data_IF_755434330206
#
_entry.id   IF_755434330206
#
_cell.length_a   1.000
_cell.length_b   1.000
_cell.length_c   1.000
_cell.angle_alpha   90.00
_cell.angle_beta   90.00
_cell.angle_gamma   90.00
#
_symmetry.space_group_name_H-M   'P 1'
#
loop_
_entity.id
_entity.type
_entity.pdbx_description
1 polymer ?
#
# COMPACT_ATOMS: atom_id res chain seq x y z
N UNK A 1 -24.83 -7.82 -10.47
CA UNK A 1 -23.26 -8.39 -9.98
C UNK A 1 -22.44 -7.16 -10.19
N UNK A 2 -21.82 -6.22 -9.21
CA UNK A 2 -21.00 -5.13 -8.93
C UNK A 2 -19.78 -5.86 -9.67
N UNK A 3 -19.33 -4.85 -10.69
CA UNK A 3 -18.12 -5.11 -11.58
C UNK A 3 -17.01 -4.43 -10.64
N UNK A 4 -16.27 -5.12 -10.07
CA UNK A 4 -15.43 -5.00 -9.67
C UNK A 4 -13.75 -4.98 -10.65
N UNK A 5 -13.63 -3.81 -10.88
CA UNK A 5 -12.55 -3.33 -12.17
C UNK A 5 -10.94 -4.63 -11.52
N UNK A 6 -10.32 -4.94 -12.61
CA UNK A 6 -9.15 -5.57 -12.82
C UNK A 6 -8.50 -5.13 -12.26
N UNK A 7 -8.24 -5.45 -10.94
CA UNK A 7 -6.73 -4.45 -9.99
C UNK A 7 -5.77 -4.71 -10.75
N UNK A 8 -4.85 -3.16 -11.50
CA UNK A 8 -4.41 -3.19 -12.13
C UNK A 8 -3.01 -4.24 -12.24
N UNK A 9 -2.15 -5.01 -13.15
CA UNK A 9 -1.58 -6.26 -12.34
C UNK A 9 -0.36 -5.62 -11.56
N UNK A 10 -0.27 -4.25 -11.37
CA UNK A 10 1.08 -3.76 -10.57
C UNK A 10 0.94 -3.27 -9.69
N UNK A 11 -0.39 -2.65 -9.33
CA UNK A 11 -1.04 -2.03 -8.06
C UNK A 11 -0.30 -2.02 -6.90
N UNK A 12 0.42 -3.06 -6.47
CA UNK A 12 1.45 -3.73 -5.20
C UNK A 12 2.41 -2.90 -5.34
N UNK A 13 3.25 -3.45 -6.86
CA UNK A 13 4.45 -3.11 -6.59
C UNK A 13 4.88 -1.61 -6.74
N UNK A 14 3.92 -1.13 -7.35
CA UNK A 14 3.70 0.34 -7.83
C UNK A 14 3.45 0.68 -5.67
N UNK A 15 3.01 0.20 -5.19
CA UNK A 15 2.74 0.61 -3.80
C UNK A 15 4.30 0.57 -3.22
N UNK A 16 4.78 -0.79 -3.68
CA UNK A 16 5.40 -0.38 -2.34
C UNK A 16 6.88 -0.17 -2.83
N UNK A 17 6.87 0.10 -4.15
CA UNK A 17 8.23 1.19 -5.04
C UNK A 17 8.14 2.57 -4.55
N UNK A 18 6.81 2.74 -4.50
CA UNK A 18 6.44 4.10 -4.30
C UNK A 18 6.32 4.36 -2.68
N UNK A 19 6.27 3.54 -1.39
CA UNK A 19 6.84 3.58 -0.21
C UNK A 19 7.79 3.57 0.12
N UNK A 20 8.72 3.00 -0.42
CA UNK A 20 9.85 2.38 0.04
C UNK A 20 10.89 3.87 -0.54
N UNK A 21 10.64 4.78 -1.45
CA UNK A 21 10.75 6.11 -1.69
C UNK A 21 10.64 7.21 -0.81
N UNK A 22 9.27 6.97 -1.21
CA UNK A 22 8.45 8.25 -0.09
C UNK A 22 9.11 8.26 1.98
N UNK A 23 9.64 6.78 2.05
CA UNK A 23 10.14 6.85 3.70
C UNK A 23 11.27 7.17 3.61
N UNK A 24 12.20 7.10 2.27
CA UNK A 24 13.61 7.74 2.47
C UNK A 24 14.38 6.20 2.87
N UNK A 25 13.83 4.84 2.60
CA UNK A 25 14.33 3.98 3.68
C UNK A 25 14.74 2.74 2.81
N UNK A 26 15.68 2.29 3.53
CA UNK A 26 15.75 0.48 2.90
C UNK A 26 15.25 -0.15 2.94
N UNK A 27 15.41 -1.53 2.38
CA UNK A 27 14.43 -2.60 2.34
C UNK A 27 14.71 -4.17 3.94
N UNK A 28 15.97 -3.42 4.79
CA UNK A 28 16.14 -3.61 5.88
C UNK A 28 15.07 -2.55 7.02
N UNK A 29 15.01 -1.03 6.51
CA UNK A 29 14.20 -0.41 7.57
C UNK A 29 12.93 -0.85 7.47
N UNK A 30 12.32 -1.17 6.17
CA UNK A 30 11.54 -1.39 6.56
C UNK A 30 11.12 -2.90 6.57
N UNK A 31 11.74 -3.93 6.59
CA UNK A 31 11.99 -5.30 7.49
C UNK A 31 11.93 -5.26 8.90
N UNK A 32 12.45 -3.92 9.05
CA UNK A 32 12.49 -3.91 10.57
C UNK A 32 11.20 -3.30 11.38
N UNK A 33 10.59 -2.07 10.60
CA UNK A 33 9.06 -1.67 10.90
C UNK A 33 8.46 -3.06 11.13
N UNK A 34 8.07 -3.84 9.79
CA UNK A 34 7.83 -5.28 10.42
C UNK A 34 7.65 -5.79 11.62
N UNK A 35 9.03 -6.17 12.30
CA UNK A 35 9.41 -6.60 13.03
C UNK A 35 10.09 -8.21 12.76
N UNK A 36 10.64 -8.27 11.26
CA UNK A 36 10.73 -9.49 10.61
C UNK A 36 10.10 -10.07 10.09
N UNK A 37 8.86 -9.91 9.80
CA UNK A 37 8.08 -10.72 9.20
C UNK A 37 7.85 -10.79 7.89
N UNK A 38 8.23 -9.07 7.51
CA UNK A 38 8.62 -9.37 5.58
C UNK A 38 10.11 -9.40 5.69
N UNK A 39 10.98 -10.10 5.07
CA UNK A 39 12.47 -10.34 4.69
C UNK A 39 12.79 -9.06 3.84
N UNK A 40 13.66 -8.53 3.95
CA UNK A 40 14.17 -7.98 2.74
C UNK A 40 13.99 -8.17 1.47
N UNK A 41 14.21 -9.42 1.30
CA UNK A 41 14.69 -10.28 -0.08
C UNK A 41 13.28 -10.18 -1.00
N UNK A 42 12.13 -10.39 0.03
CA UNK A 42 10.77 -10.35 -0.33
C UNK A 42 9.92 -9.34 -0.62
N UNK A 43 10.72 -7.47 -0.04
CA UNK A 43 10.39 -6.50 -0.51
C UNK A 43 11.57 -5.76 -1.70
N UNK A 44 12.60 -6.55 -2.00
CA UNK A 44 13.05 -6.44 -3.28
C UNK A 44 12.28 -7.05 -4.12
N UNK A 45 11.91 -8.34 -4.24
CA UNK A 45 11.45 -8.67 -5.05
C UNK A 45 10.20 -8.14 -5.41
N UNK A 46 9.24 -7.58 -4.89
CA UNK A 46 8.22 -6.91 -4.72
C UNK A 46 8.39 -5.50 -5.72
N UNK A 47 9.33 -4.66 -5.39
CA UNK A 47 10.08 -3.69 -5.70
C UNK A 47 10.29 -3.40 -7.36
N UNK A 48 10.75 -4.95 -7.38
CA UNK A 48 11.72 -5.05 -9.01
C UNK A 48 10.95 -5.91 -9.51
N UNK A 49 10.48 -7.17 -9.15
CA UNK A 49 9.81 -7.72 -10.48
C UNK A 49 8.39 -7.42 -10.51
N UNK A 50 8.11 -7.40 -12.50
CA UNK A 50 7.15 -7.19 -12.50
C UNK A 50 6.24 -8.24 -12.66
N UNK A 51 4.78 -8.24 -12.38
CA UNK A 51 3.85 -9.49 -13.25
C UNK A 51 3.13 -9.51 -11.72
N UNK A 52 2.14 -10.49 -11.61
CA UNK A 52 1.18 -11.44 -10.47
C UNK A 52 2.28 -11.70 -9.10
N UNK A 53 1.89 -10.61 -8.22
CA UNK A 53 2.46 -10.78 -6.97
C UNK A 53 1.16 -11.49 -6.14
N UNK A 54 1.07 -12.96 -5.78
CA UNK A 54 -0.15 -13.19 -4.87
C UNK A 54 0.61 -13.19 -3.68
N UNK A 55 -0.55 -12.26 -2.68
CA UNK A 55 0.30 -12.20 -1.53
C UNK A 55 -0.47 -12.97 -0.61
N UNK A 56 -0.72 -13.58 0.48
CA UNK A 56 -1.24 -14.40 1.38
C UNK A 56 -2.45 -13.06 2.42
N UNK A 57 -3.69 -13.30 2.63
CA UNK A 57 -3.97 -12.44 3.32
C UNK A 57 -3.43 -11.83 5.13
N UNK A 58 -2.66 -12.73 5.68
CA UNK A 58 -1.26 -12.92 6.38
C UNK A 58 -0.63 -11.71 6.61
N UNK A 59 0.13 -12.00 4.97
CA UNK A 59 0.93 -11.23 4.66
C UNK A 59 0.52 -9.37 4.57
N UNK A 60 -0.53 -9.11 4.29
CA UNK A 60 -1.12 -8.28 4.00
C UNK A 60 -0.71 -6.92 4.92
N UNK A 61 -1.44 -7.65 6.35
CA UNK A 61 -1.03 -6.80 7.51
C UNK A 61 0.29 -6.75 7.78
N UNK A 62 1.51 -7.48 7.38
CA UNK A 62 3.08 -7.09 7.35
C UNK A 62 3.24 -6.55 6.91
N UNK A 63 3.47 -6.41 5.59
CA UNK A 63 3.63 -5.39 4.41
C UNK A 63 3.28 -3.99 4.95
N UNK A 64 1.39 -4.12 5.53
CA UNK A 64 1.31 -2.77 5.39
C UNK A 64 2.10 -2.38 6.94
N UNK A 65 2.18 -2.92 7.82
CA UNK A 65 3.18 -2.31 8.64
C UNK A 65 4.91 -2.17 8.41
N UNK A 66 5.49 -2.92 6.69
CA UNK A 66 6.73 -2.21 6.59
C UNK A 66 6.35 -1.17 5.78
N UNK A 67 5.66 -0.77 5.50
CA UNK A 67 5.04 0.35 4.57
C UNK A 67 4.67 1.49 4.90
N UNK A 68 4.20 1.20 5.91
CA UNK A 68 3.95 2.25 7.29
C UNK A 68 2.57 3.14 6.30
N UNK A 69 1.31 1.88 5.92
CA UNK A 69 0.24 2.30 5.14
C UNK A 69 -0.99 1.31 5.90
N UNK A 70 -2.11 1.78 5.72
CA UNK A 70 -3.27 1.18 5.92
C UNK A 70 -3.52 -0.39 5.75
N UNK A 71 -3.76 -1.45 6.18
CA UNK A 71 -3.47 -3.04 5.50
C UNK A 71 -4.67 -2.66 4.47
N UNK A 72 -5.87 -2.28 4.49
CA UNK A 72 -7.21 -2.41 3.22
C UNK A 72 -6.45 -1.19 1.81
N UNK A 73 -5.35 -0.44 2.11
CA UNK A 73 -4.54 -0.48 1.21
C UNK A 73 -3.67 -1.33 0.65
N UNK A 74 -3.01 -2.10 1.29
CA UNK A 74 -2.32 -3.06 0.59
C UNK A 74 -3.21 -4.10 0.09
N UNK A 75 -4.66 -4.43 0.18
CA UNK A 75 -5.31 -5.67 0.25
C UNK A 75 -6.10 -5.40 -1.20
N UNK A 76 -6.32 -4.20 -1.38
CA UNK A 76 -7.21 -3.28 -2.64
C UNK A 76 -5.98 -3.52 -3.78
N UNK A 77 -4.33 -2.99 -3.19
CA UNK A 77 -3.47 -3.25 -3.81
C UNK A 77 -3.34 -4.60 -4.87
N UNK A 78 -3.54 -6.16 -3.68
CA UNK A 78 -3.64 -6.81 -3.71
C UNK A 78 -4.74 -7.85 -4.60
N UNK A 79 -5.76 -7.34 -4.45
CA UNK A 79 -7.42 -7.69 -5.10
C UNK A 79 -7.73 -8.71 -3.97
N UNK A 80 -7.27 -8.78 -2.79
CA UNK A 80 -7.75 -9.47 -1.48
C UNK A 80 -8.96 -8.56 -1.02
N UNK A 81 -10.40 -9.35 -0.30
CA UNK A 81 -11.04 -8.36 0.16
C UNK A 81 -10.62 -7.53 1.40
N UNK A 82 -11.51 -6.30 1.60
CA UNK A 82 -11.26 -5.70 2.37
C UNK A 82 -11.12 -6.22 3.88
N UNK A 83 -10.76 -5.37 5.09
CA UNK A 83 -11.10 -6.12 6.50
C UNK A 83 -11.39 -4.78 6.74
N UNK A 84 -12.30 -4.88 8.26
CA UNK A 84 -12.83 -3.86 9.03
C UNK A 84 -11.63 -3.31 9.00
N UNK A 85 -11.10 -2.03 9.00
CA UNK A 85 -10.16 -1.48 9.92
C UNK A 85 -10.77 -0.74 10.93
N UNK A 86 -10.23 -0.62 12.34
CA UNK A 86 -10.67 -0.68 13.12
C UNK A 86 -10.41 1.18 13.54
N UNK A 87 -9.41 1.27 12.96
CA UNK A 87 -8.94 3.14 12.85
C UNK A 87 -9.89 3.17 11.70
N UNK A 88 -10.70 3.25 10.92
CA UNK A 88 -11.32 3.79 9.92
C UNK A 88 -12.32 4.72 11.00
N UNK A 89 -13.06 4.41 11.98
CA UNK A 89 -13.73 5.13 13.06
C UNK A 89 -13.11 5.81 13.78
N UNK A 90 -11.61 5.42 13.63
CA UNK A 90 -10.67 6.63 14.20
C UNK A 90 -10.75 7.91 13.53
N UNK A 91 -11.29 8.96 14.57
CA UNK A 91 -11.23 10.43 14.04
C UNK A 91 -9.92 10.62 13.83
N UNK A 92 -9.60 10.71 12.60
CA UNK A 92 -7.95 11.14 12.34
C UNK A 92 -8.24 12.62 12.34
N UNK A 93 -7.76 13.24 13.18
CA UNK A 93 -7.70 15.01 13.80
C UNK A 93 -7.07 15.83 12.72
N UNK A 94 -7.02 16.94 12.70
CA UNK A 94 -7.11 17.37 11.58
C UNK A 94 -5.61 17.50 10.25
N UNK A 95 -5.84 17.81 9.04
CA UNK A 95 -4.88 18.46 8.15
C UNK A 95 -4.35 17.49 6.94
N UNK A 96 -5.18 16.89 6.15
CA UNK A 96 -4.83 16.30 4.62
C UNK A 96 -6.30 17.10 3.62
N UNK A 97 -6.07 18.39 3.61
CA UNK A 97 -6.83 18.86 2.56
C UNK A 97 -6.66 18.53 1.54
N UNK A 98 -7.34 17.63 0.64
CA UNK A 98 -7.27 17.17 -0.72
C UNK A 98 -7.65 18.22 -1.56
N UNK A 99 -6.68 19.31 -1.95
CA UNK A 99 -7.24 19.91 -3.10
C UNK A 99 -7.27 19.08 -4.52
N UNK A 100 -8.77 19.42 -4.99
CA UNK A 100 -9.06 19.00 -6.29
C UNK A 100 -8.61 20.20 -7.09
N UNK A 101 -7.82 19.83 -7.89
CA UNK A 101 -6.94 21.17 -8.66
C UNK A 101 -8.29 21.35 -9.72
N UNK A 102 -9.34 22.48 -9.44
CA UNK A 102 -10.05 23.03 -10.66
C UNK A 102 -8.84 23.97 -11.60
N UNK A 103 -8.35 23.26 -11.93
CA UNK A 103 -7.58 24.11 -13.75
C UNK A 103 -8.77 24.34 -14.48
N UNK A 104 -8.91 25.67 -14.75
CA UNK A 104 -9.49 25.85 -15.47
C UNK A 104 -9.56 27.73 -15.56
N UNK A 105 -8.86 28.66 -15.12
CA UNK A 105 -8.28 29.24 -16.35
C UNK A 105 -9.86 30.40 -17.44
N UNK A 106 -9.91 31.25 -16.34
CA UNK A 106 -9.63 32.36 -17.23
C UNK A 106 -10.73 32.32 -18.45
N UNK A 107 -11.56 33.29 -18.67
CA UNK A 107 -11.91 34.67 -19.16
C UNK A 107 -13.61 35.10 -19.09
#
# INVERSE_FOLDING_TARGET
>A
MKYRPPVATNDLQDLVRRRLWELGGSVYEASRRARGAVGPEVLERLAHVRGWALISPWMAGHLARALDVPENRVRRAAGLPEVHDPREDEPTGPHLRLVTGESRASS
#
